data_IF_883035914361
#
_entry.id   IF_883035914361
#
_cell.length_a   1.000
_cell.length_b   1.000
_cell.length_c   1.000
_cell.angle_alpha   90.00
_cell.angle_beta   90.00
_cell.angle_gamma   90.00
#
_symmetry.space_group_name_H-M   'P 1'
#
loop_
_entity.id
_entity.type
_entity.pdbx_description
1 polymer ?
#
# COMPACT_ATOMS: atom_id res chain seq x y z
N UNK A 1 -15.05 16.67 -12.16
CA UNK A 1 -13.81 15.88 -11.47
C UNK A 1 -13.76 16.84 -9.95
N UNK A 2 -13.68 15.57 -9.69
CA UNK A 2 -13.39 15.93 -7.90
C UNK A 2 -12.71 16.78 -7.58
N UNK A 3 -13.10 17.31 -6.58
CA UNK A 3 -11.54 18.29 -5.94
C UNK A 3 -11.42 17.73 -4.75
N UNK A 4 -10.41 18.05 -3.83
CA UNK A 4 -9.46 17.53 -2.41
C UNK A 4 -11.07 17.80 -1.19
N UNK A 5 -11.05 18.93 -1.26
CA UNK A 5 -12.50 19.21 -0.24
C UNK A 5 -13.82 17.98 -0.50
N UNK A 6 -14.60 17.43 -1.88
CA UNK A 6 -14.82 16.86 -1.80
C UNK A 6 -15.03 15.68 -1.13
N UNK A 7 -13.73 15.00 -0.73
CA UNK A 7 -13.48 14.10 -0.21
C UNK A 7 -13.61 14.43 1.82
N UNK A 8 -13.79 15.63 2.13
CA UNK A 8 -13.40 16.33 3.21
C UNK A 8 -15.32 16.67 4.01
N UNK A 9 -15.44 16.63 4.88
CA UNK A 9 -16.33 17.29 6.24
C UNK A 9 -16.02 18.67 5.77
N UNK A 10 -17.07 19.40 6.62
CA UNK A 10 -17.27 21.22 6.59
C UNK A 10 -15.38 21.23 7.67
N UNK A 11 -15.38 20.87 8.12
CA UNK A 11 -14.30 21.12 9.50
C UNK A 11 -13.05 20.58 9.17
N UNK A 12 -12.76 20.05 7.93
CA UNK A 12 -11.81 19.49 7.21
C UNK A 12 -11.51 18.05 7.96
N UNK A 13 -12.30 16.95 8.20
CA UNK A 13 -12.15 15.39 8.74
C UNK A 13 -12.70 14.57 6.88
N UNK A 14 -12.26 13.78 7.28
CA UNK A 14 -12.57 12.99 5.89
C UNK A 14 -14.18 12.55 5.90
N UNK A 15 -14.95 12.30 5.14
CA UNK A 15 -16.04 12.12 5.30
C UNK A 15 -15.64 10.40 5.26
N UNK A 16 -16.77 9.77 6.22
CA UNK A 16 -16.25 8.81 6.36
C UNK A 16 -18.39 7.82 7.27
N UNK A 17 -18.29 6.61 6.59
CA UNK A 17 -19.28 6.01 7.10
C UNK A 17 -19.96 6.02 8.29
N UNK A 18 -19.15 6.28 8.99
CA UNK A 18 -19.37 5.88 10.20
C UNK A 18 -19.96 7.38 11.31
N UNK A 19 -19.81 8.70 10.35
CA UNK A 19 -20.26 10.02 10.62
C UNK A 19 -19.70 10.69 11.76
N UNK A 20 -18.63 9.88 11.84
CA UNK A 20 -17.32 10.65 12.94
C UNK A 20 -16.68 12.03 12.46
N UNK A 21 -16.64 13.41 13.18
CA UNK A 21 -16.42 14.31 13.20
C UNK A 21 -15.23 14.58 13.58
N UNK A 22 -14.71 14.13 14.27
CA UNK A 22 -13.48 14.22 15.08
C UNK A 22 -12.48 12.98 14.45
N UNK A 23 -11.21 14.02 13.82
CA UNK A 23 -10.00 13.85 12.92
C UNK A 23 -9.67 12.75 14.08
N UNK A 24 -9.09 13.04 15.53
CA UNK A 24 -8.48 12.03 15.99
C UNK A 24 -9.41 10.65 16.45
N UNK A 25 -10.33 10.84 16.53
CA UNK A 25 -11.07 9.21 16.66
C UNK A 25 -11.38 8.73 15.40
N UNK A 26 -11.51 9.29 14.48
CA UNK A 26 -11.41 8.89 13.11
C UNK A 26 -9.90 8.28 12.92
N UNK A 27 -9.13 8.89 13.19
CA UNK A 27 -7.93 7.97 13.03
C UNK A 27 -7.42 6.97 13.65
N UNK A 28 -8.11 7.28 15.05
CA UNK A 28 -7.60 5.80 15.86
C UNK A 28 -8.59 4.72 15.46
N UNK A 29 -9.25 5.10 15.27
CA UNK A 29 -10.43 3.97 14.98
C UNK A 29 -10.16 3.24 13.93
N UNK A 30 -9.55 4.05 12.82
CA UNK A 30 -9.30 3.50 11.15
C UNK A 30 -7.55 2.79 11.46
N UNK A 31 -7.43 3.45 12.63
CA UNK A 31 -6.13 2.70 13.10
C UNK A 31 -6.07 1.00 13.68
N UNK A 32 -6.89 1.12 14.90
CA UNK A 32 -7.07 -0.55 15.30
C UNK A 32 -7.89 -1.30 14.01
N UNK A 33 -8.84 -0.61 13.54
CA UNK A 33 -9.49 -1.40 12.06
C UNK A 33 -8.96 -2.07 11.59
N UNK A 34 -8.03 -1.44 11.10
CA UNK A 34 -7.08 -2.16 9.82
C UNK A 34 -6.29 -2.85 10.47
N UNK A 35 -5.64 -2.56 11.38
CA UNK A 35 -4.56 -3.68 11.97
C UNK A 35 -5.53 -5.28 12.27
N UNK A 36 -6.69 -4.69 12.76
CA UNK A 36 -7.52 -6.53 12.78
C UNK A 36 -7.34 -6.44 11.11
N UNK A 37 -8.17 -6.38 10.25
CA UNK A 37 -8.31 -6.99 9.54
C UNK A 37 -7.02 -7.38 8.94
N UNK A 38 -5.81 -6.97 8.94
CA UNK A 38 -4.41 -7.37 8.31
C UNK A 38 -4.03 -8.66 9.29
N UNK A 39 -4.46 -8.52 10.69
CA UNK A 39 -4.08 -9.81 11.08
C UNK A 39 -5.22 -10.91 10.51
N UNK A 40 -6.67 -10.97 10.34
CA UNK A 40 -7.29 -11.96 9.73
C UNK A 40 -6.88 -12.31 8.47
N UNK A 41 -6.87 -11.44 7.99
CA UNK A 41 -5.98 -11.75 6.56
C UNK A 41 -4.72 -12.38 6.37
N UNK A 42 -3.92 -11.97 7.03
CA UNK A 42 -2.63 -13.15 6.88
C UNK A 42 -3.06 -14.61 8.13
N UNK A 43 -3.68 -14.62 9.05
CA UNK A 43 -4.61 -16.10 9.26
C UNK A 43 -5.35 -16.50 8.27
N UNK A 44 -5.71 -15.80 7.19
CA UNK A 44 -6.88 -16.73 6.47
C UNK A 44 -5.69 -16.89 5.05
N UNK A 45 -4.28 -16.76 5.26
CA UNK A 45 -3.61 -17.14 4.23
C UNK A 45 -3.52 -15.95 2.99
N UNK A 46 -3.88 -15.36 3.04
CA UNK A 46 -4.58 -14.12 2.12
C UNK A 46 -5.39 -14.35 1.27
N UNK A 47 -6.05 -14.86 2.14
CA UNK A 47 -7.75 -15.64 1.03
C UNK A 47 -8.66 -14.26 1.60
N UNK A 48 -9.52 -13.37 0.46
CA UNK A 48 -10.95 -12.50 0.67
C UNK A 48 -11.81 -13.28 1.32
N UNK A 49 -12.53 -12.76 1.98
CA UNK A 49 -14.33 -13.21 2.38
C UNK A 49 -14.98 -13.56 1.07
N UNK A 50 -15.14 -13.01 0.19
CA UNK A 50 -15.67 -13.50 -1.58
C UNK A 50 -15.17 -15.30 -1.79
N UNK A 51 -13.67 -15.30 -1.04
CA UNK A 51 -13.14 -16.65 -1.59
C UNK A 51 -12.15 -16.40 -2.31
N UNK A 52 -11.87 -14.94 -2.76
CA UNK A 52 -10.64 -14.92 -3.41
C UNK A 52 -9.18 -15.14 -2.83
N UNK A 53 -8.50 -15.41 -3.75
CA UNK A 53 -7.31 -15.79 -3.25
C UNK A 53 -6.25 -14.80 -3.80
N UNK A 54 -5.74 -13.80 -2.77
CA UNK A 54 -4.69 -12.95 -3.26
C UNK A 54 -3.28 -13.66 -4.06
N UNK A 55 -2.71 -13.16 -4.90
CA UNK A 55 -1.96 -13.98 -5.28
C UNK A 55 -0.52 -12.93 -5.46
N UNK A 56 -0.65 -11.54 -5.70
CA UNK A 56 0.36 -10.31 -6.01
C UNK A 56 0.25 -10.39 -7.59
N UNK A 57 -0.11 -11.40 -8.76
CA UNK A 57 0.42 -11.50 -9.93
C UNK A 57 -0.32 -10.50 -10.53
N UNK A 58 -1.56 -9.35 -10.25
CA UNK A 58 -2.18 -8.35 -10.70
C UNK A 58 -2.49 -6.94 -9.74
N UNK A 59 -2.26 -5.98 -10.31
CA UNK A 59 -2.11 -4.72 -9.85
C UNK A 59 -3.49 -4.19 -8.93
N UNK A 60 -4.56 -4.26 -9.70
CA UNK A 60 -6.05 -4.63 -9.17
C UNK A 60 -5.97 -5.55 -8.34
N UNK A 61 -5.03 -5.64 -7.51
CA UNK A 61 -5.28 -6.56 -6.09
C UNK A 61 -4.97 -5.78 -5.50
N UNK A 62 -4.13 -4.80 -5.61
CA UNK A 62 -4.18 -3.53 -4.47
C UNK A 62 -5.77 -2.66 -3.85
N UNK A 63 -6.95 -2.45 -5.11
CA UNK A 63 -8.04 -2.32 -5.02
C UNK A 63 -8.74 -3.72 -3.94
N UNK A 64 -8.57 -4.57 -4.66
CA UNK A 64 -9.12 -5.83 -3.67
C UNK A 64 -8.60 -5.32 -1.56
N UNK A 65 -7.87 -5.00 -1.58
CA UNK A 65 -6.80 -4.78 -0.37
C UNK A 65 -7.62 -3.66 -0.07
N UNK A 66 -7.24 -2.63 -0.69
CA UNK A 66 -7.58 -1.57 -0.14
C UNK A 66 -9.39 -1.56 0.41
N UNK A 67 -10.07 -2.06 -0.42
CA UNK A 67 -11.72 -2.41 -0.17
C UNK A 67 -11.42 -3.14 0.84
N UNK A 68 -11.04 -3.88 1.28
CA UNK A 68 -10.98 -5.16 1.96
C UNK A 68 -10.66 -4.12 3.78
N UNK A 69 -9.49 -3.29 3.61
CA UNK A 69 -9.09 -2.62 4.70
C UNK A 69 -9.86 -1.49 4.96
N UNK A 70 -10.78 -1.45 4.12
CA UNK A 70 -11.76 0.40 4.83
C UNK A 70 -12.91 0.45 4.21
N UNK A 71 -13.47 -0.56 3.80
CA UNK A 71 -14.64 -0.50 3.09
C UNK A 71 -16.20 -0.49 4.28
N UNK A 72 -15.64 -0.36 5.26
CA UNK A 72 -16.93 -0.21 6.45
C UNK A 72 -16.21 1.56 6.95
N UNK A 73 -15.46 1.98 6.74
CA UNK A 73 -14.72 3.15 7.06
C UNK A 73 -15.26 4.21 5.98
N UNK A 74 -15.02 3.90 4.52
CA UNK A 74 -15.36 4.80 3.57
C UNK A 74 -15.94 4.21 2.17
N UNK A 75 -16.71 5.39 1.84
CA UNK A 75 -17.32 4.65 0.71
C UNK A 75 -16.60 4.86 -0.91
N UNK A 76 -15.45 5.22 -0.94
CA UNK A 76 -14.68 5.33 -2.09
C UNK A 76 -13.31 4.73 -1.48
N UNK A 77 -13.59 3.64 -0.66
CA UNK A 77 -12.34 2.50 -0.25
C UNK A 77 -12.28 1.32 -1.95
N UNK A 78 -11.24 1.07 -1.88
CA UNK A 78 -11.11 0.42 -3.42
C UNK A 78 -11.24 1.29 -4.48
N UNK A 79 -11.17 2.46 -4.87
CA UNK A 79 -10.97 3.07 -5.59
C UNK A 79 -9.83 4.22 -5.53
N UNK A 80 -9.26 4.34 -6.58
CA UNK A 80 -8.32 5.32 -6.91
C UNK A 80 -8.90 6.51 -6.90
N UNK A 81 -8.07 7.85 -6.43
CA UNK A 81 -8.35 8.79 -6.27
C UNK A 81 -8.53 9.45 -7.49
N UNK A 82 -9.27 10.35 -7.85
CA UNK A 82 -9.74 11.36 -8.81
C UNK A 82 -8.68 12.69 -8.56
N UNK A 83 -8.26 12.86 -7.89
CA UNK A 83 -7.60 14.49 -7.49
C UNK A 83 -5.97 14.04 -7.27
N UNK A 84 -5.40 15.32 -7.76
CA UNK A 84 -3.71 15.38 -7.61
C UNK A 84 -3.54 15.56 -6.41
N UNK A 85 -2.95 15.20 -5.45
CA UNK A 85 -1.79 15.72 -4.74
C UNK A 85 -0.84 15.47 -4.00
N UNK A 86 0.04 16.21 -3.59
CA UNK A 86 1.37 15.98 -2.54
C UNK A 86 1.90 16.13 -0.84
N UNK A 87 2.48 15.22 -0.48
CA UNK A 87 2.75 15.19 0.86
C UNK A 87 4.20 15.67 1.29
N UNK A 88 3.69 16.40 2.46
CA UNK A 88 4.94 17.26 3.04
C UNK A 88 4.79 16.26 4.38
N UNK A 89 6.57 15.70 4.51
CA UNK A 89 6.87 15.44 5.82
C UNK A 89 8.13 15.31 6.09
N UNK A 90 8.71 15.70 6.67
CA UNK A 90 9.57 16.73 7.38
C UNK A 90 10.16 17.78 6.73
N UNK A 91 9.35 18.52 6.35
CA UNK A 91 9.96 19.02 5.18
C UNK A 91 10.55 18.87 3.79
N UNK A 92 10.43 17.91 3.49
CA UNK A 92 10.60 17.43 2.13
C UNK A 92 8.87 16.88 1.44
N UNK A 93 8.94 17.34 0.36
CA UNK A 93 7.41 17.16 -0.62
C UNK A 93 7.95 15.95 -1.39
N UNK A 94 6.66 15.26 -1.45
CA UNK A 94 6.46 14.02 -2.41
C UNK A 94 5.47 14.58 -3.29
N UNK A 95 5.83 14.41 -4.54
CA UNK A 95 4.76 14.55 -5.79
C UNK A 95 4.44 13.08 -6.10
N UNK A 96 3.72 12.58 -6.15
CA UNK A 96 3.09 11.61 -6.16
C UNK A 96 2.75 11.42 -7.97
N UNK A 97 2.57 10.16 -8.48
CA UNK A 97 1.74 10.17 -10.24
C UNK A 97 0.75 10.93 -10.13
N UNK A 98 0.66 12.07 -11.11
CA UNK A 98 -0.56 12.57 -11.69
C UNK A 98 -2.12 11.78 -11.98
N UNK A 99 -3.39 11.97 -11.76
CA UNK A 99 -4.31 10.74 -12.15
C UNK A 99 -4.72 10.88 -13.70
N UNK A 100 -3.96 11.28 -14.33
CA UNK A 100 -3.92 11.49 -15.55
C UNK A 100 -2.66 10.32 -16.39
N UNK A 101 -1.71 10.49 -15.40
CA UNK A 101 -0.77 9.00 -15.90
C UNK A 101 -1.15 7.65 -15.17
N UNK A 102 -1.80 7.32 -14.27
CA UNK A 102 -2.72 6.09 -13.56
C UNK A 102 -2.53 5.11 -14.32
N UNK A 103 -2.92 4.90 -15.71
CA UNK A 103 -2.90 4.03 -16.99
C UNK A 103 -1.58 3.69 -17.51
N UNK A 104 -0.71 4.61 -17.30
CA UNK A 104 0.64 4.04 -17.69
C UNK A 104 1.79 4.15 -16.40
N UNK A 105 1.29 3.88 -15.02
CA UNK A 105 2.03 3.49 -13.88
C UNK A 105 1.92 2.15 -13.73
N UNK A 106 -0.12 1.69 -13.99
CA UNK A 106 -0.53 0.68 -13.74
C UNK A 106 0.32 -0.81 -15.03
N UNK A 107 0.24 -0.05 -16.45
CA UNK A 107 0.92 -0.64 -16.68
C UNK A 107 2.42 -1.17 -16.80
N UNK A 108 3.30 -0.43 -16.13
CA UNK A 108 4.41 -0.38 -16.00
C UNK A 108 4.45 -1.06 -14.71
N UNK A 109 3.57 -1.04 -13.67
CA UNK A 109 3.60 -1.93 -12.15
C UNK A 109 3.36 -2.86 -12.92
N UNK A 110 2.37 -3.57 -13.71
CA UNK A 110 1.95 -4.60 -14.04
C UNK A 110 3.17 -5.38 -14.46
N UNK A 111 4.49 -5.00 -15.79
CA UNK A 111 5.10 -5.47 -16.09
C UNK A 111 6.41 -5.57 -15.19
N UNK A 112 6.83 -4.83 -14.03
CA UNK A 112 7.55 -5.38 -12.71
C UNK A 112 6.78 -6.48 -12.22
N UNK A 113 5.28 -6.73 -12.39
CA UNK A 113 5.00 -8.23 -11.59
C UNK A 113 5.19 -8.80 -12.13
N UNK A 114 4.83 -9.10 -13.70
CA UNK A 114 5.16 -10.02 -14.79
C UNK A 114 6.48 -10.75 -14.58
N UNK A 115 7.40 -9.84 -14.20
CA UNK A 115 9.11 -10.05 -14.21
C UNK A 115 9.22 -10.78 -12.96
N UNK A 116 8.97 -9.81 -11.62
CA UNK A 116 9.04 -10.50 -10.61
C UNK A 116 8.89 -11.88 -10.54
N UNK A 117 6.93 -12.60 -11.25
CA UNK A 117 6.65 -13.72 -10.80
C UNK A 117 7.64 -14.97 -11.65
N UNK A 118 8.73 -14.28 -12.44
CA UNK A 118 9.70 -15.26 -13.16
C UNK A 118 10.81 -15.51 -12.37
N UNK A 119 11.01 -14.93 -10.88
CA UNK A 119 12.11 -14.48 -10.91
C UNK A 119 12.27 -16.08 -9.78
N UNK A 120 14.30 -16.50 -9.81
CA UNK A 120 14.22 -17.66 -8.99
C UNK A 120 14.08 -17.36 -7.05
N UNK A 121 13.72 -18.13 -6.74
CA UNK A 121 13.54 -18.03 -5.13
C UNK A 121 14.84 -17.87 -4.23
N UNK A 122 15.66 -16.39 -4.80
CA UNK A 122 16.36 -15.91 -4.19
C UNK A 122 16.58 -14.99 -3.54
N UNK A 123 16.99 -14.82 -1.99
CA UNK A 123 16.37 -13.95 -1.44
C UNK A 123 17.16 -12.58 -2.07
N UNK A 124 17.96 -12.40 -2.45
CA UNK A 124 18.89 -11.26 -2.71
C UNK A 124 17.75 -10.35 -3.61
N UNK A 125 17.47 -11.45 -5.27
CA UNK A 125 17.15 -10.90 -6.10
C UNK A 125 15.45 -10.81 -5.96
N UNK A 126 15.07 -11.27 -4.94
CA UNK A 126 13.31 -10.84 -4.29
C UNK A 126 13.69 -9.65 -3.66
N UNK A 127 14.59 -9.58 -2.85
CA UNK A 127 14.82 -8.25 -2.02
C UNK A 127 14.73 -6.97 -2.98
N UNK A 128 15.71 -6.99 -4.12
CA UNK A 128 16.04 -6.03 -4.78
C UNK A 128 14.66 -5.68 -5.64
N UNK A 129 14.37 -7.01 -5.73
CA UNK A 129 12.61 -6.60 -7.09
C UNK A 129 11.65 -5.96 -6.40
N UNK A 130 11.66 -5.92 -5.21
CA UNK A 130 10.50 -5.92 -4.10
C UNK A 130 11.10 -4.38 -3.74
N UNK A 131 12.11 -3.84 -3.52
CA UNK A 131 12.97 -2.60 -3.35
C UNK A 131 12.53 -1.81 -4.41
N UNK A 132 12.68 -2.20 -5.87
CA UNK A 132 12.23 -1.04 -7.11
C UNK A 132 10.43 -1.42 -6.79
N UNK A 133 9.92 -2.55 -6.64
CA UNK A 133 7.91 -2.46 -7.32
C UNK A 133 7.54 -1.25 -6.47
N UNK A 134 8.15 -1.83 -4.42
CA UNK A 134 6.99 -0.93 -3.78
C UNK A 134 7.80 0.81 -3.62
N UNK A 135 8.63 1.07 -4.50
CA UNK A 135 9.00 2.68 -4.36
C UNK A 135 8.13 3.07 -5.65
N UNK A 136 8.24 2.36 -6.63
CA UNK A 136 6.86 2.50 -8.06
C UNK A 136 5.81 2.74 -7.13
N UNK A 137 5.46 1.91 -6.40
CA UNK A 137 3.59 1.57 -6.07
C UNK A 137 3.47 2.96 -5.32
N UNK A 138 4.76 3.03 -4.30
CA UNK A 138 4.50 4.62 -3.47
C UNK A 138 4.49 5.81 -3.87
N UNK A 139 5.15 6.15 -5.09
CA UNK A 139 5.09 7.06 -6.12
C UNK A 139 4.06 6.88 -6.92
N UNK A 140 3.21 5.77 -7.01
CA UNK A 140 1.60 5.74 -7.79
C UNK A 140 1.17 6.32 -6.55
N UNK A 141 0.60 6.18 -5.41
CA UNK A 141 0.14 6.48 -4.41
C UNK A 141 -1.45 6.60 -4.92
N UNK A 142 -2.38 5.63 -5.66
CA UNK A 142 -3.24 5.34 -6.06
C UNK A 142 -4.74 5.90 -5.44
N UNK A 143 -4.64 5.74 -3.91
CA UNK A 143 -5.60 5.94 -3.33
C UNK A 143 -5.91 6.89 -2.55
N UNK A 144 -6.76 7.52 -1.61
CA UNK A 144 -6.97 8.79 -1.23
C UNK A 144 -6.38 8.41 0.38
N UNK A 145 -6.86 7.02 0.45
CA UNK A 145 -6.05 6.91 1.87
C UNK A 145 -5.81 5.55 2.00
N UNK A 146 -4.91 4.87 3.30
CA UNK A 146 -4.49 3.23 3.25
C UNK A 146 -3.77 3.17 2.35
N UNK A 147 -2.63 3.23 1.60
CA UNK A 147 -1.85 3.58 0.56
C UNK A 147 -0.84 2.73 0.98
N UNK A 148 0.18 3.08 2.06
CA UNK A 148 0.84 2.65 2.81
C UNK A 148 0.72 1.54 3.41
N UNK A 149 -0.61 0.81 4.24
CA UNK A 149 -1.40 0.27 4.60
C UNK A 149 -1.41 -0.99 3.40
N UNK A 150 -2.15 -0.64 2.61
CA UNK A 150 -2.27 -1.50 1.01
C UNK A 150 -1.39 -1.85 0.50
N UNK A 151 0.02 -1.05 0.01
CA UNK A 151 1.17 -1.73 -0.26
C UNK A 151 2.45 -2.36 0.49
N UNK A 152 2.14 -2.81 2.00
CA UNK A 152 2.55 -3.49 2.84
C UNK A 152 2.09 -4.90 2.72
N UNK A 153 0.76 -4.62 2.56
CA UNK A 153 -0.16 -6.44 2.59
C UNK A 153 -0.07 -6.83 1.27
N UNK A 154 0.38 -6.07 0.35
CA UNK A 154 0.24 -6.29 -1.00
C UNK A 154 1.80 -6.83 -0.97
N UNK A 155 2.72 -6.08 -0.54
CA UNK A 155 4.35 -6.93 -0.55
C UNK A 155 4.49 -8.12 0.14
N UNK A 156 3.65 -8.65 1.37
CA UNK A 156 3.75 -9.94 1.69
C UNK A 156 2.99 -10.88 1.53
N UNK A 157 2.03 -10.34 0.74
CA UNK A 157 1.65 -11.61 -0.97
C UNK A 157 2.56 -11.83 -1.60
N UNK A 158 3.54 -10.72 -2.38
CA UNK A 158 3.87 -10.95 -3.13
C UNK A 158 5.38 -12.13 -2.68
N UNK A 159 5.89 -11.26 -1.61
CA UNK A 159 6.79 -12.27 -1.29
C UNK A 159 7.08 -13.61 -0.96
N UNK A 160 5.69 -14.16 -0.19
CA UNK A 160 4.87 -15.67 -0.21
C UNK A 160 4.73 -15.95 -1.98
N UNK A 161 4.67 -15.68 -3.11
CA UNK A 161 5.05 -16.21 -4.41
C UNK A 161 6.34 -16.96 -4.32
N UNK A 162 7.60 -16.68 -3.60
CA UNK A 162 8.64 -17.07 -3.47
C UNK A 162 8.86 -17.80 -1.88
N UNK A 163 8.14 -18.25 -1.32
CA UNK A 163 8.11 -18.78 -0.21
C UNK A 163 8.68 -17.84 0.89
N UNK A 164 8.86 -16.45 0.91
CA UNK A 164 9.33 -15.92 2.12
C UNK A 164 8.16 -15.28 2.65
N UNK A 165 8.43 -14.80 4.02
CA UNK A 165 7.52 -13.69 4.67
C UNK A 165 7.91 -12.89 5.24
N UNK A 166 7.39 -11.67 5.75
CA UNK A 166 8.25 -10.49 5.80
C UNK A 166 7.61 -10.44 7.34
N UNK A 167 8.81 -9.88 8.33
CA UNK A 167 8.47 -9.44 9.59
C UNK A 167 9.12 -8.10 9.82
N UNK A 168 8.27 -7.36 10.39
CA UNK A 168 9.27 -5.96 10.50
C UNK A 168 9.47 -5.85 12.08
N UNK A 169 10.59 -5.50 12.36
CA UNK A 169 10.96 -5.12 13.88
C UNK A 169 10.81 -3.38 14.00
N UNK A 170 10.40 -2.78 14.88
CA UNK A 170 10.44 -1.59 15.14
C UNK A 170 11.16 -0.30 14.58
N UNK A 171 12.55 -0.86 14.33
CA UNK A 171 13.81 -0.47 13.62
C UNK A 171 13.67 -0.63 12.35
N UNK A 172 12.89 -1.71 11.62
CA UNK A 172 13.22 -2.03 10.46
C UNK A 172 11.92 -1.09 9.58
N UNK A 173 10.95 -1.18 10.47
CA UNK A 173 9.71 -0.18 9.76
C UNK A 173 10.13 1.34 10.18
N UNK A 174 11.19 1.61 11.08
CA UNK A 174 11.79 2.72 10.64
C UNK A 174 12.49 3.47 9.36
N UNK A 175 13.31 1.96 8.93
CA UNK A 175 14.43 2.20 8.04
C UNK A 175 13.33 1.71 6.87
N UNK A 176 12.23 1.16 6.57
CA UNK A 176 10.83 1.10 5.30
C UNK A 176 10.48 2.79 4.89
N UNK A 177 10.19 3.77 6.50
CA UNK A 177 9.56 4.75 6.32
C UNK A 177 10.33 5.42 5.40
N UNK A 178 11.61 5.89 5.75
CA UNK A 178 13.11 6.30 5.47
C UNK A 178 13.40 6.38 4.10
N UNK A 179 13.34 4.88 3.63
CA UNK A 179 13.45 4.81 2.18
C UNK A 179 12.05 5.01 1.44
N UNK A 180 11.17 5.06 1.92
CA UNK A 180 9.87 5.63 1.46
C UNK A 180 10.12 7.18 1.35
N UNK A 181 10.54 8.04 2.20
CA UNK A 181 10.69 9.37 2.20
C UNK A 181 11.38 9.71 1.35
N UNK A 182 13.16 9.26 0.70
CA UNK A 182 13.63 9.27 0.11
C UNK A 182 13.27 8.91 -1.54
N UNK A 183 12.19 7.86 -1.59
CA UNK A 183 12.32 7.23 -2.66
C UNK A 183 13.44 6.33 -3.79
N UNK A 184 14.09 5.71 -2.90
CA UNK A 184 15.18 5.09 -2.81
C UNK A 184 14.67 3.73 -2.88
N UNK A 185 14.88 2.88 -4.28
CA UNK A 185 14.51 1.57 -4.68
C UNK A 185 15.97 0.72 -3.91
N UNK A 186 17.43 1.54 -3.87
CA UNK A 186 18.12 0.66 -3.12
C UNK A 186 18.30 0.56 -1.84
N UNK A 187 17.94 1.56 -1.00
CA UNK A 187 17.42 1.55 0.38
C UNK A 187 16.66 0.46 0.61
N UNK A 188 15.42 0.45 0.01
CA UNK A 188 14.17 -0.15 0.08
C UNK A 188 14.55 -1.65 -0.36
N UNK A 189 15.48 -2.06 -1.33
CA UNK A 189 15.85 -3.50 -1.13
C UNK A 189 16.80 -3.86 -0.14
N UNK A 190 17.11 -2.86 0.80
CA UNK A 190 18.27 -3.25 2.07
C UNK A 190 17.04 -3.60 3.31
N UNK A 191 16.23 -2.79 2.90
CA UNK A 191 14.96 -3.31 3.99
C UNK A 191 14.73 -4.55 3.76
N UNK A 192 14.04 -4.48 2.02
CA UNK A 192 13.59 -6.08 2.53
C UNK A 192 14.61 -6.78 2.57
N UNK A 193 15.76 -6.99 2.39
CA UNK A 193 16.77 -8.16 1.99
C UNK A 193 17.21 -8.39 3.97
N UNK A 194 17.08 -7.17 4.97
CA UNK A 194 16.47 -7.48 6.37
C UNK A 194 15.31 -8.14 7.09
N UNK A 195 14.42 -8.21 6.37
CA UNK A 195 13.02 -8.49 6.88
C UNK A 195 12.37 -9.99 6.03
N UNK A 196 12.82 -10.36 4.48
CA UNK A 196 12.43 -11.95 4.84
C UNK A 196 13.27 -12.12 5.12
N UNK A 197 12.26 -13.65 5.81
CA UNK A 197 12.46 -14.88 6.25
C UNK A 197 11.64 -15.84 5.43
N UNK A 198 12.52 -17.34 5.10
CA UNK A 198 12.26 -18.07 4.42
C UNK A 198 13.05 -19.40 4.45
#
# INVERSE_FOLDING_TARGET
>A
MKRWEDYLQPNGTLRNLLNITDAEILHQLEYDYTIDRQKALAVADYKLPDGYQLTGRKIEEMKLINAYLLDKIYDWAGHYREVDFNKTMDGVVTFFHPVALFGNAELDIQRQLDDYAQLPDDREKIAQALGSLVTEINMFHPFREGNGRTTRLFTAVLARQHGFEINYTQKQQAAYMRASVADDAALMSQVFLAVLEG
#
